data_IF_916449232729
#
_entry.id   IF_916449232729
#
_cell.length_a   1.000
_cell.length_b   1.000
_cell.length_c   1.000
_cell.angle_alpha   90.00
_cell.angle_beta   90.00
_cell.angle_gamma   90.00
#
_symmetry.space_group_name_H-M   'P 1'
#
loop_
_entity.id
_entity.type
_entity.pdbx_description
1 polymer ?
#
# COMPACT_ATOMS: atom_id res chain seq x y z
N UNK A 1 3.37 20.10 -2.10
CA UNK A 1 4.46 19.34 -2.07
C UNK A 1 3.62 17.86 -2.30
N UNK A 2 4.51 16.66 -3.17
CA UNK A 2 3.36 16.01 -3.80
C UNK A 2 3.87 14.94 -1.83
N UNK A 3 2.32 14.61 -2.14
CA UNK A 3 2.41 13.20 -0.51
C UNK A 3 1.85 11.95 -0.82
N UNK A 4 2.48 11.31 -0.23
CA UNK A 4 2.62 10.34 -0.69
C UNK A 4 1.91 9.11 0.45
N UNK A 5 0.65 8.14 0.10
CA UNK A 5 0.37 7.07 0.69
C UNK A 5 0.85 6.07 1.01
N UNK A 6 1.93 5.20 2.19
CA UNK A 6 2.53 4.26 1.57
C UNK A 6 2.02 3.10 2.84
N UNK A 7 1.35 2.06 1.59
CA UNK A 7 1.29 0.73 2.79
C UNK A 7 2.34 0.02 2.78
N UNK A 8 2.21 -1.16 4.10
CA UNK A 8 3.67 -1.41 4.21
C UNK A 8 2.90 -2.86 4.84
N UNK A 9 3.45 -3.79 4.05
CA UNK A 9 2.91 -4.77 4.36
C UNK A 9 3.66 -5.79 5.10
N UNK A 10 3.69 -6.01 6.42
CA UNK A 10 4.87 -6.90 6.82
C UNK A 10 5.31 -8.75 6.17
N UNK A 11 5.70 -9.60 6.20
CA UNK A 11 5.76 -10.82 5.80
C UNK A 11 4.87 -11.77 6.45
N UNK A 12 3.69 -12.13 5.43
CA UNK A 12 2.62 -12.82 5.75
C UNK A 12 3.16 -13.99 6.48
N UNK A 13 2.36 -14.99 6.82
CA UNK A 13 2.23 -15.95 7.38
C UNK A 13 1.95 -17.07 6.59
N UNK A 14 1.75 -17.30 5.56
CA UNK A 14 1.78 -18.16 4.03
C UNK A 14 2.09 -16.44 3.08
N UNK A 15 2.74 -17.01 2.42
CA UNK A 15 3.25 -16.40 1.04
C UNK A 15 2.07 -16.13 -0.10
N UNK A 16 2.17 -17.88 -0.71
CA UNK A 16 1.33 -17.76 -1.71
C UNK A 16 -0.27 -17.27 -1.36
N UNK A 17 -0.67 -17.42 -0.18
CA UNK A 17 -2.15 -17.07 0.47
C UNK A 17 -2.24 -15.71 0.04
N UNK A 18 -1.41 -14.99 0.45
CA UNK A 18 -0.92 -13.85 0.70
C UNK A 18 -0.93 -13.08 -0.64
N UNK A 19 -0.26 -13.99 -1.58
CA UNK A 19 0.22 -13.10 -2.88
C UNK A 19 -1.08 -13.31 -4.01
N UNK A 20 -1.90 -14.65 -3.72
CA UNK A 20 -3.17 -15.01 -4.22
C UNK A 20 -3.96 -13.71 -3.85
N UNK A 21 -4.29 -13.98 -2.56
CA UNK A 21 -5.63 -12.64 -2.07
C UNK A 21 -5.34 -11.29 -2.85
N UNK A 22 -3.57 -11.09 -2.36
CA UNK A 22 -3.45 -9.59 -3.41
C UNK A 22 -4.20 -9.80 -4.73
N UNK A 23 -3.94 -10.44 -5.54
CA UNK A 23 -4.23 -10.58 -7.00
C UNK A 23 -5.58 -10.93 -6.78
N UNK A 24 -6.14 -11.18 -5.98
CA UNK A 24 -7.78 -11.95 -6.24
C UNK A 24 -8.54 -10.58 -5.67
N UNK A 25 -8.30 -10.22 -4.80
CA UNK A 25 -9.40 -8.88 -4.38
C UNK A 25 -8.73 -7.43 -5.42
N UNK A 26 -8.09 -7.65 -6.26
CA UNK A 26 -7.84 -6.45 -7.02
C UNK A 26 -7.52 -5.16 -6.28
N UNK A 27 -6.32 -5.61 -5.57
CA UNK A 27 -6.41 -4.03 -4.66
C UNK A 27 -5.56 -3.26 -5.33
N UNK A 28 -4.78 -3.28 -6.56
CA UNK A 28 -4.35 -2.07 -7.33
C UNK A 28 -5.16 -1.76 -8.07
N UNK A 29 -5.96 -2.56 -8.71
CA UNK A 29 -7.31 -1.59 -9.50
C UNK A 29 -8.56 -0.58 -8.23
N UNK A 30 -8.89 -1.26 -6.96
CA UNK A 30 -9.04 -0.55 -5.99
C UNK A 30 -8.44 0.62 -5.32
N UNK A 31 -7.20 0.52 -5.72
CA UNK A 31 -6.21 1.86 -5.00
C UNK A 31 -6.32 2.98 -6.35
N UNK A 32 -6.40 2.58 -7.82
CA UNK A 32 -6.53 3.27 -8.78
C UNK A 32 -8.10 4.03 -8.97
N UNK A 33 -9.13 3.76 -8.30
CA UNK A 33 -9.93 4.27 -8.06
C UNK A 33 -10.17 5.71 -6.76
N UNK A 34 -8.90 5.85 -6.06
CA UNK A 34 -9.13 6.50 -5.48
C UNK A 34 -8.99 7.72 -5.87
N UNK A 35 -9.61 9.03 -5.56
CA UNK A 35 -10.00 10.48 -6.46
C UNK A 35 -8.74 10.90 -6.00
N UNK A 36 -7.79 11.64 -7.46
CA UNK A 36 -6.71 12.43 -7.25
C UNK A 36 -5.24 11.55 -7.22
N UNK A 37 -5.54 10.49 -7.66
CA UNK A 37 -4.23 9.89 -7.41
C UNK A 37 -3.60 10.31 -8.53
N UNK A 38 -2.24 10.32 -8.60
CA UNK A 38 -1.44 10.63 -9.79
C UNK A 38 -0.82 9.65 -10.17
N UNK A 39 -0.29 8.91 -9.21
CA UNK A 39 0.67 7.51 -9.64
C UNK A 39 0.85 6.38 -8.72
N UNK A 40 1.18 5.00 -8.61
CA UNK A 40 0.94 4.06 -8.24
C UNK A 40 1.75 3.27 -8.62
N UNK A 41 2.91 2.78 -7.61
CA UNK A 41 4.02 1.60 -7.28
C UNK A 41 3.38 0.84 -6.52
N UNK A 42 3.66 -0.42 -6.62
CA UNK A 42 3.85 -1.48 -6.03
C UNK A 42 5.38 -2.62 -6.30
N UNK A 43 5.92 -2.77 -5.24
CA UNK A 43 6.87 -3.11 -4.65
C UNK A 43 7.46 -4.50 -3.56
N UNK A 44 8.09 -5.49 -4.21
CA UNK A 44 8.23 -6.48 -3.30
C UNK A 44 9.77 -5.95 -2.96
N UNK A 45 10.04 -5.90 -1.49
CA UNK A 45 10.87 -6.15 -0.49
C UNK A 45 11.66 -7.32 -1.01
N UNK A 46 13.10 -6.96 -0.99
CA UNK A 46 14.14 -8.48 -1.43
C UNK A 46 14.31 -7.89 0.54
N UNK A 47 14.59 -9.46 0.56
CA UNK A 47 15.46 -10.30 2.08
C UNK A 47 16.52 -9.43 2.53
N UNK A 48 17.13 -9.48 3.14
CA UNK A 48 18.68 -8.48 3.80
C UNK A 48 19.59 -9.48 3.21
N UNK A 49 20.77 -8.58 2.51
CA UNK A 49 21.75 -9.13 2.16
C UNK A 49 22.64 -10.05 2.97
N UNK A 50 22.43 -9.97 4.58
CA UNK A 50 23.30 -10.78 5.40
C UNK A 50 22.29 -12.41 5.66
N UNK A 51 21.47 -12.30 4.95
CA UNK A 51 20.39 -13.71 5.14
C UNK A 51 19.28 -13.71 6.54
N UNK A 52 19.08 -12.67 6.94
CA UNK A 52 17.73 -12.69 7.84
C UNK A 52 16.56 -12.27 6.92
N UNK A 53 16.12 -12.39 7.89
CA UNK A 53 14.25 -12.20 7.24
C UNK A 53 13.91 -10.12 6.78
N UNK A 54 12.72 -10.04 5.52
CA UNK A 54 12.80 -9.36 5.32
C UNK A 54 12.31 -8.03 6.20
N UNK A 55 12.54 -6.81 5.96
CA UNK A 55 11.85 -6.33 7.32
C UNK A 55 10.34 -5.79 6.63
N UNK A 56 9.98 -6.53 5.73
CA UNK A 56 8.57 -6.09 5.27
C UNK A 56 8.43 -7.16 4.05
N UNK A 57 7.35 -7.20 3.62
CA UNK A 57 6.88 -8.17 2.11
C UNK A 57 6.70 -7.44 0.77
N UNK A 58 5.99 -6.74 1.11
CA UNK A 58 5.35 -5.81 -0.13
C UNK A 58 4.96 -4.05 0.35
N UNK A 59 5.05 -3.14 -0.47
CA UNK A 59 4.88 -1.99 -0.42
C UNK A 59 3.54 -1.30 -1.56
N UNK A 60 3.22 -0.49 -1.23
CA UNK A 60 2.28 -0.29 -2.54
C UNK A 60 2.32 1.35 -2.17
N UNK A 61 2.68 1.97 -2.89
CA UNK A 61 2.70 3.61 -2.33
C UNK A 61 1.86 4.19 -3.67
N UNK A 62 0.88 5.69 -3.23
CA UNK A 62 0.37 5.95 -3.74
C UNK A 62 0.37 7.44 -3.88
N UNK A 63 0.35 8.35 -4.33
CA UNK A 63 1.03 9.50 -4.59
C UNK A 63 0.19 10.52 -4.73
N UNK A 64 -0.24 11.61 -4.25
CA UNK A 64 -1.20 12.85 -4.26
C UNK A 64 -0.56 14.01 -4.82
N UNK A 65 -1.34 15.44 -4.99
CA UNK A 65 -0.53 16.11 -5.00
C UNK A 65 -0.22 16.87 -3.69
N UNK A 66 -1.00 16.83 -2.97
CA UNK A 66 -0.92 17.15 -1.36
C UNK A 66 -1.29 16.44 -0.21
N UNK A 67 -1.09 16.76 0.68
CA UNK A 67 -2.22 16.21 2.03
C UNK A 67 -3.10 15.86 2.17
N UNK A 68 -3.59 17.29 1.09
CA UNK A 68 -4.97 17.41 1.67
C UNK A 68 -5.79 16.42 0.50
N UNK A 69 -5.86 16.27 -0.36
CA UNK A 69 -5.93 15.51 -1.41
C UNK A 69 -5.72 14.26 -0.84
N UNK A 70 -4.53 13.84 -0.78
CA UNK A 70 -4.28 12.22 -0.16
C UNK A 70 -5.39 12.20 1.07
N UNK A 71 -5.83 12.92 1.91
CA UNK A 71 -6.31 13.00 3.10
C UNK A 71 -7.99 12.81 2.55
N UNK A 72 -8.55 13.87 1.86
CA UNK A 72 -9.53 13.58 1.39
C UNK A 72 -9.90 12.36 0.06
N UNK A 73 -8.96 11.79 0.12
CA UNK A 73 -9.00 10.15 -1.04
C UNK A 73 -9.22 9.33 0.21
N UNK A 74 -8.50 9.13 1.44
CA UNK A 74 -9.04 8.09 1.89
C UNK A 74 -10.36 8.17 2.76
N UNK A 75 -10.47 9.29 2.95
CA UNK A 75 -12.21 9.65 3.70
C UNK A 75 -13.78 9.47 2.50
N UNK A 76 -13.14 8.93 1.89
CA UNK A 76 -14.41 8.81 0.61
C UNK A 76 -14.82 7.23 -0.05
N UNK A 77 -15.47 7.05 -0.77
CA UNK A 77 -15.95 5.56 -0.92
C UNK A 77 -15.65 4.92 -1.49
N UNK A 78 -14.22 5.23 -2.35
CA UNK A 78 -13.37 4.43 -2.65
C UNK A 78 -12.08 3.65 -1.88
N UNK A 79 -12.27 4.52 -0.89
CA UNK A 79 -11.12 4.15 0.33
C UNK A 79 -11.61 3.21 1.34
N UNK A 80 -13.06 3.19 1.38
CA UNK A 80 -14.36 2.62 2.18
C UNK A 80 -13.99 1.11 1.48
N UNK A 81 -13.54 1.01 0.09
CA UNK A 81 -13.59 -0.54 -0.37
C UNK A 81 -11.95 -0.96 -0.24
N UNK A 82 -11.12 -0.25 -0.63
CA UNK A 82 -9.96 -0.72 -0.39
C UNK A 82 -9.47 -0.98 0.58
N UNK A 83 -9.58 0.06 1.70
CA UNK A 83 -8.53 -1.09 3.09
C UNK A 83 -9.15 -1.98 3.98
N UNK A 84 -10.74 -2.47 3.36
CA UNK A 84 -11.20 -3.31 3.85
C UNK A 84 -10.12 -4.50 3.46
N UNK A 85 -10.07 -4.50 2.11
CA UNK A 85 -9.27 -5.53 1.33
C UNK A 85 -8.10 -5.51 1.96
N UNK A 86 -6.81 -4.53 2.09
CA UNK A 86 -6.06 -4.56 2.17
C UNK A 86 -5.65 -5.21 3.88
N UNK A 87 -6.97 -4.65 5.14
CA UNK A 87 -6.62 -5.51 6.48
C UNK A 87 -7.15 -6.63 5.94
N UNK A 88 -7.91 -7.30 5.22
CA UNK A 88 -7.95 -8.70 5.32
C UNK A 88 -7.50 -9.14 4.92
N UNK A 89 -6.19 -9.34 4.12
CA UNK A 89 -5.22 -9.81 3.84
C UNK A 89 -4.16 -10.08 4.12
N UNK A 90 -3.91 -9.01 5.45
CA UNK A 90 -2.33 -8.88 6.23
C UNK A 90 -2.22 -9.71 7.55
N UNK A 91 -2.07 -10.74 7.18
CA UNK A 91 -1.63 -11.69 8.20
C UNK A 91 -0.73 -11.75 9.19
N UNK A 92 0.56 -10.92 8.12
CA UNK A 92 1.53 -10.65 9.22
C UNK A 92 1.35 -9.06 9.55
N UNK A 93 0.18 -8.56 9.52
CA UNK A 93 0.13 -6.84 9.54
C UNK A 93 0.54 -5.69 8.70
N UNK A 94 0.07 -4.74 8.96
CA UNK A 94 0.41 -3.89 7.60
C UNK A 94 0.23 -2.56 8.95
N UNK A 95 1.47 -1.67 8.06
CA UNK A 95 1.06 0.22 8.24
C UNK A 95 0.62 0.52 7.27
N UNK A 96 0.35 1.74 7.64
CA UNK A 96 0.03 2.64 6.60
C UNK A 96 0.29 4.37 7.24
N UNK A 97 1.31 4.81 5.89
CA UNK A 97 1.95 6.61 6.54
C UNK A 97 1.57 6.98 5.26
N UNK A 98 1.51 8.07 5.68
CA UNK A 98 1.98 9.78 4.95
C UNK A 98 2.86 10.41 5.14
N UNK A 99 3.56 10.46 4.12
CA UNK A 99 4.62 11.17 4.05
C UNK A 99 4.93 12.02 2.71
N UNK A 100 5.56 13.19 2.88
CA UNK A 100 5.68 14.39 2.22
C UNK A 100 6.92 13.79 1.30
N UNK A 101 6.62 14.12 -0.38
CA UNK A 101 7.90 14.09 -0.65
C UNK A 101 8.84 15.16 -0.88
N UNK A 102 10.00 15.35 0.04
CA UNK A 102 11.08 16.08 0.02
C UNK A 102 11.88 16.45 -1.31
N UNK A 103 12.50 14.90 -1.76
CA UNK A 103 13.07 15.41 -2.55
C UNK A 103 13.18 13.87 -4.00
N UNK A 104 13.26 14.11 -4.50
CA UNK A 104 12.77 12.81 -6.10
C UNK A 104 14.33 13.03 -6.95
#
# INVERSE_FOLDING_TARGET
MTTKITIIYNVPTDLDTFERNFTDTKQLDLARALPGLERLESSRVWPKEDGSPAPAHRLVDMYFADYDSASAAVAGPAAAQLFPAIFGIASGGVAVTFADVEER
#
